data_IF_517007063868
#
_entry.id   IF_517007063868
#
_cell.length_a   1.000
_cell.length_b   1.000
_cell.length_c   1.000
_cell.angle_alpha   90.00
_cell.angle_beta   90.00
_cell.angle_gamma   90.00
#
_symmetry.space_group_name_H-M   'P 1'
#
loop_
_entity.id
_entity.type
_entity.pdbx_description
1 polymer ?
#
# COMPACT_ATOMS: atom_id res chain seq x y z
N UNK A 1 -4.40 13.18 -10.44
CA UNK A 1 -5.69 12.65 -10.35
C UNK A 1 -5.44 11.35 -9.04
N UNK A 2 -4.60 10.49 -9.65
CA UNK A 2 -4.51 9.05 -8.93
C UNK A 2 -4.02 9.08 -7.82
N UNK A 3 -2.87 9.86 -7.37
CA UNK A 3 -2.83 10.40 -5.81
C UNK A 3 -3.68 11.11 -5.12
N UNK A 4 -4.62 11.89 -5.76
CA UNK A 4 -5.85 12.45 -4.87
C UNK A 4 -6.70 11.73 -4.54
N UNK A 5 -7.14 10.67 -5.61
CA UNK A 5 -8.43 9.80 -5.30
C UNK A 5 -7.91 8.81 -4.33
N UNK A 6 -6.34 8.37 -4.16
CA UNK A 6 -5.97 7.61 -3.32
C UNK A 6 -6.09 8.57 -1.97
N UNK A 7 -5.39 9.53 -1.77
CA UNK A 7 -5.40 10.59 -0.02
C UNK A 7 -6.79 10.32 -0.10
N UNK A 8 -7.97 10.73 -0.81
CA UNK A 8 -9.47 11.28 -0.14
C UNK A 8 -9.77 9.42 0.27
N UNK A 9 -9.96 8.34 -0.57
CA UNK A 9 -9.98 6.99 -0.28
C UNK A 9 -9.61 6.63 0.78
N UNK A 10 -8.03 6.90 1.51
CA UNK A 10 -7.82 6.14 2.94
C UNK A 10 -7.87 7.67 3.98
N UNK A 11 -8.64 8.66 3.39
CA UNK A 11 -9.14 9.80 4.54
C UNK A 11 -7.17 10.63 5.01
N UNK A 12 -6.02 10.19 4.42
CA UNK A 12 -4.64 11.05 4.69
C UNK A 12 -4.85 12.20 4.55
N UNK A 13 -4.28 12.85 5.52
CA UNK A 13 -3.58 14.34 5.50
C UNK A 13 -2.39 14.56 5.17
N UNK A 14 -1.37 13.70 5.25
CA UNK A 14 -0.34 13.65 4.03
C UNK A 14 0.20 12.02 3.65
N UNK A 15 0.56 12.32 2.94
CA UNK A 15 1.51 11.26 2.04
C UNK A 15 3.11 11.56 1.41
N UNK A 16 3.50 10.02 1.62
CA UNK A 16 4.82 10.20 1.38
C UNK A 16 5.29 9.67 0.11
N UNK A 17 6.03 10.14 -0.76
CA UNK A 17 6.59 9.35 -2.20
C UNK A 17 7.96 8.69 -1.99
N UNK A 18 8.21 7.31 -2.15
CA UNK A 18 9.31 6.50 -1.98
C UNK A 18 9.31 6.83 -3.69
N UNK A 19 10.62 6.76 -4.28
CA UNK A 19 11.21 6.15 -5.54
C UNK A 19 11.63 4.91 -5.79
N UNK A 20 11.99 4.02 -6.50
CA UNK A 20 11.73 2.67 -6.54
C UNK A 20 13.79 2.81 -6.37
N UNK A 21 14.33 1.97 -5.56
CA UNK A 21 15.71 1.95 -5.29
C UNK A 21 16.75 2.55 -6.40
N UNK A 22 17.62 2.98 -6.00
CA UNK A 22 18.50 3.47 -7.61
C UNK A 22 19.50 2.86 -7.70
N UNK A 23 19.18 1.50 -7.48
CA UNK A 23 20.28 0.58 -8.09
C UNK A 23 20.77 0.93 -9.63
N UNK A 24 20.74 2.09 -9.94
CA UNK A 24 21.40 2.49 -11.32
C UNK A 24 21.59 3.53 -11.38
N UNK A 25 22.99 4.11 -10.91
CA UNK A 25 23.15 5.33 -10.60
C UNK A 25 23.25 6.46 -12.12
N UNK A 26 22.15 7.01 -12.31
CA UNK A 26 21.89 7.22 -13.71
C UNK A 26 22.68 9.45 -13.32
N UNK A 27 23.60 9.48 -14.33
CA UNK A 27 24.27 10.72 -14.10
C UNK A 27 23.14 11.56 -14.46
N UNK A 28 21.70 11.94 -14.04
CA UNK A 28 21.18 12.97 -14.09
C UNK A 28 20.88 14.01 -12.88
N UNK A 29 21.56 15.10 -13.29
CA UNK A 29 21.62 16.63 -12.04
C UNK A 29 20.67 16.21 -11.03
N UNK A 30 19.11 15.77 -11.55
CA UNK A 30 18.42 15.85 -10.33
C UNK A 30 18.44 14.27 -9.41
N UNK A 31 19.18 13.64 -9.76
CA UNK A 31 19.36 12.26 -8.80
C UNK A 31 19.74 12.71 -7.93
N UNK A 32 20.49 13.67 -7.28
CA UNK A 32 21.38 13.52 -6.27
C UNK A 32 19.72 14.05 -5.05
N UNK A 33 18.93 15.44 -5.51
CA UNK A 33 17.91 15.78 -5.39
C UNK A 33 16.52 14.52 -4.81
N UNK A 34 16.57 13.39 -6.01
CA UNK A 34 15.70 12.85 -5.26
C UNK A 34 15.95 11.54 -4.97
N UNK A 35 17.12 11.36 -4.71
CA UNK A 35 17.73 10.85 -3.73
C UNK A 35 17.04 11.28 -1.62
N UNK A 36 17.67 12.61 -1.57
CA UNK A 36 17.67 13.50 -0.76
C UNK A 36 15.85 13.59 -0.29
N UNK A 37 14.81 13.20 -1.22
CA UNK A 37 14.08 13.55 -1.17
C UNK A 37 13.42 12.13 -0.64
N UNK A 38 13.69 10.99 -1.11
CA UNK A 38 13.46 9.61 -0.57
C UNK A 38 13.93 9.36 0.76
N UNK A 39 15.24 9.87 0.89
CA UNK A 39 15.45 9.54 2.56
C UNK A 39 14.71 10.40 3.41
N UNK A 40 14.12 11.80 3.04
CA UNK A 40 13.47 12.82 3.35
C UNK A 40 12.01 11.56 4.24
N UNK A 41 11.05 11.03 2.70
CA UNK A 41 10.20 10.63 3.10
C UNK A 41 10.39 9.20 3.88
N UNK A 42 11.19 8.78 3.41
CA UNK A 42 11.47 7.18 4.50
C UNK A 42 12.11 7.45 5.93
N UNK A 43 12.56 8.43 6.61
CA UNK A 43 13.00 9.19 7.68
C UNK A 43 11.18 9.66 8.19
N UNK A 44 10.90 10.21 7.26
CA UNK A 44 8.79 10.52 8.04
C UNK A 44 7.88 9.27 8.09
N UNK A 45 8.53 8.52 7.14
CA UNK A 45 7.35 7.31 7.45
C UNK A 45 7.91 6.84 8.89
N UNK A 46 9.22 6.12 8.80
CA UNK A 46 10.20 5.67 9.96
C UNK A 46 9.14 6.26 11.35
N UNK A 47 9.58 7.54 11.02
CA UNK A 47 9.80 8.61 12.30
C UNK A 47 7.59 8.49 12.91
N UNK A 48 6.87 8.63 11.77
CA UNK A 48 5.25 8.21 12.16
C UNK A 48 5.27 6.98 12.68
N UNK A 49 6.07 6.02 12.48
CA UNK A 49 5.41 4.47 13.09
C UNK A 49 5.83 4.60 14.06
N UNK A 50 6.96 5.20 14.57
CA UNK A 50 7.63 5.15 15.85
C UNK A 50 7.19 6.21 16.98
N UNK A 51 5.99 7.17 16.59
CA UNK A 51 5.37 8.01 17.35
C UNK A 51 4.00 7.22 17.44
N UNK A 52 3.72 6.25 16.19
CA UNK A 52 2.38 5.66 16.35
C UNK A 52 1.51 5.18 18.10
N UNK A 53 1.07 6.10 18.83
CA UNK A 53 0.69 6.00 19.99
C UNK A 53 -1.19 5.05 19.77
N UNK A 54 -1.22 4.35 18.67
CA UNK A 54 -2.69 3.61 18.33
C UNK A 54 -1.83 2.43 18.62
N UNK A 55 -2.90 0.66 18.90
CA UNK A 55 -2.36 0.08 19.16
C UNK A 55 -2.32 -1.16 17.91
N UNK A 56 -2.56 -0.86 16.66
CA UNK A 56 -2.87 -1.20 15.35
C UNK A 56 -2.71 -0.58 14.38
N UNK A 57 -1.76 -0.99 13.85
CA UNK A 57 -1.12 -0.21 12.23
C UNK A 57 -1.85 -1.69 10.61
N UNK A 58 -2.61 -0.62 10.01
CA UNK A 58 -3.37 -1.51 8.83
C UNK A 58 -2.74 -0.91 7.70
N UNK A 59 -1.93 -1.86 7.46
CA UNK A 59 -0.64 -2.01 6.53
C UNK A 59 -1.26 -2.21 5.08
N UNK A 60 -1.91 -1.13 3.95
CA UNK A 60 -2.45 -1.88 2.93
C UNK A 60 -1.21 -2.25 1.34
N UNK A 61 -1.12 -2.51 0.85
CA UNK A 61 -0.12 -3.05 -0.41
C UNK A 61 -1.13 -3.49 -1.32
N UNK A 62 -1.09 -2.08 -2.23
CA UNK A 62 -2.10 -2.02 -3.27
C UNK A 62 -1.08 -1.79 -4.79
N UNK A 63 0.48 -1.85 -4.34
CA UNK A 63 1.39 -1.54 -5.31
C UNK A 63 2.59 -2.38 -4.88
N UNK A 64 3.67 -2.88 -6.43
CA UNK A 64 4.50 -3.47 -5.76
C UNK A 64 5.28 -2.83 -5.03
N UNK A 65 6.33 -3.73 -4.05
CA UNK A 65 7.29 -3.06 -2.95
C UNK A 65 8.23 -2.20 -3.49
N UNK A 66 9.07 -2.80 -5.10
CA UNK A 66 9.95 -2.13 -5.29
C UNK A 66 11.21 -2.20 -4.86
N UNK A 67 11.36 -2.68 -3.29
CA UNK A 67 12.73 -2.63 -2.25
C UNK A 67 12.12 -1.78 -1.31
N UNK A 68 10.90 -0.97 -1.34
CA UNK A 68 10.80 0.46 -0.46
C UNK A 68 10.09 -0.77 0.99
N UNK A 69 9.38 -1.71 1.10
CA UNK A 69 9.13 -2.32 2.22
C UNK A 69 10.12 -3.00 2.85
N UNK A 70 11.08 -3.15 2.36
CA UNK A 70 12.23 -3.51 3.10
C UNK A 70 13.05 -2.33 3.68
N UNK A 71 13.46 -1.70 2.85
CA UNK A 71 13.73 -0.05 3.17
C UNK A 71 13.27 0.50 4.32
N UNK A 72 12.14 0.77 4.91
CA UNK A 72 11.05 0.99 5.77
C UNK A 72 11.56 -0.25 6.98
N UNK A 73 11.75 -1.28 6.73
CA UNK A 73 11.94 -2.15 7.68
C UNK A 73 13.27 -1.63 8.48
N UNK A 74 14.23 -2.02 7.55
CA UNK A 74 15.67 -1.82 7.36
C UNK A 74 16.15 -0.74 8.20
N UNK A 75 15.19 0.94 8.40
CA UNK A 75 15.41 1.79 8.49
C UNK A 75 14.82 2.05 10.02
N UNK A 76 13.62 1.23 10.49
CA UNK A 76 13.34 1.07 11.97
C UNK A 76 14.48 -0.09 12.81
N UNK A 77 14.95 -0.99 12.47
CA UNK A 77 15.93 -1.65 12.74
C UNK A 77 17.28 -0.36 12.63
N UNK A 78 17.61 0.37 11.92
CA UNK A 78 18.65 0.73 12.46
C UNK A 78 18.39 1.73 13.47
N UNK A 79 17.17 2.39 14.09
CA UNK A 79 16.96 3.32 14.63
C UNK A 79 16.40 2.19 16.35
N UNK A 80 16.91 1.06 16.86
CA UNK A 80 16.22 0.00 17.66
C UNK A 80 14.98 0.53 17.94
N UNK A 81 14.23 0.46 16.57
CA UNK A 81 12.43 0.87 17.31
C UNK A 81 11.64 0.00 16.69
N UNK A 82 12.76 -0.87 16.23
CA UNK A 82 11.69 -2.09 16.12
C UNK A 82 12.13 -3.95 16.71
N UNK A 83 11.00 -4.39 16.77
CA UNK A 83 9.70 -4.34 17.12
C UNK A 83 9.20 -3.35 17.22
N UNK A 84 7.73 -2.70 16.37
CA UNK A 84 7.10 -1.87 17.35
C UNK A 84 6.48 -2.15 18.17
N UNK A 85 5.07 -1.24 18.91
CA UNK A 85 4.50 -1.95 20.04
C UNK A 85 3.27 -2.06 19.63
N UNK A 86 3.15 -1.72 18.47
CA UNK A 86 1.35 -1.93 17.81
C UNK A 86 1.33 -3.25 17.11
N UNK A 87 0.53 -3.47 17.19
CA UNK A 87 0.17 -4.81 16.08
C UNK A 87 -0.01 -4.65 14.73
N UNK A 88 0.06 -5.46 13.86
CA UNK A 88 0.40 -5.26 12.41
C UNK A 88 -0.97 -6.28 11.79
N UNK A 89 -1.84 -5.66 11.35
CA UNK A 89 -3.05 -5.97 10.11
C UNK A 89 -2.63 -5.74 8.86
N UNK A 90 -2.02 -6.50 8.06
CA UNK A 90 -1.78 -6.45 6.45
C UNK A 90 -2.77 -6.97 5.91
N UNK A 91 -2.89 -6.15 4.55
CA UNK A 91 -3.61 -6.70 3.57
C UNK A 91 -3.02 -6.22 2.40
N UNK A 92 -3.08 -7.44 1.11
CA UNK A 92 -2.28 -7.23 0.05
C UNK A 92 -3.17 -7.38 -1.47
N UNK A 93 -3.03 -6.90 -2.42
CA UNK A 93 -3.23 -7.25 -3.80
C UNK A 93 -2.12 -8.05 -4.42
N UNK A 94 -2.55 -9.29 -4.40
CA UNK A 94 -1.30 -10.32 -5.25
C UNK A 94 -1.71 -10.03 -6.88
N UNK A 95 -2.33 -9.11 -7.04
CA UNK A 95 -2.12 -9.22 -8.79
C UNK A 95 -0.85 -9.42 -9.29
N UNK A 96 -0.92 -10.04 -10.59
CA UNK A 96 0.37 -10.38 -11.00
C UNK A 96 1.13 -8.94 -11.44
N UNK A 97 0.57 -7.75 -11.91
CA UNK A 97 1.50 -6.57 -11.63
C UNK A 97 1.60 -5.82 -10.61
N UNK A 98 1.45 -6.29 -9.62
CA UNK A 98 1.80 -6.15 -8.36
C UNK A 98 3.10 -6.93 -7.95
N UNK A 99 2.75 -8.41 -7.99
CA UNK A 99 3.47 -9.03 -7.53
C UNK A 99 5.59 -9.24 -8.58
N UNK A 100 5.13 -8.74 -10.04
CA UNK A 100 6.30 -8.89 -10.28
C UNK A 100 7.60 -7.36 -10.42
N UNK A 101 6.92 -6.43 -9.58
CA UNK A 101 8.21 -5.61 -8.60
C UNK A 101 8.09 -5.72 -7.41
N UNK A 102 7.52 -6.66 -6.76
CA UNK A 102 7.55 -7.08 -5.43
C UNK A 102 8.99 -7.82 -5.43
N UNK A 103 10.20 -7.64 -4.42
CA UNK A 103 11.43 -7.85 -4.20
C UNK A 103 11.35 -9.30 -3.27
N UNK A 104 12.30 -9.98 -3.54
CA UNK A 104 12.56 -11.00 -2.51
C UNK A 104 12.77 -10.22 -0.72
N UNK A 105 13.55 -9.30 -0.81
CA UNK A 105 13.79 -8.56 0.14
C UNK A 105 12.21 -7.68 0.43
N UNK A 106 11.60 -7.51 -0.05
CA UNK A 106 10.02 -7.13 0.04
C UNK A 106 9.50 -8.12 1.12
N UNK A 107 9.63 -9.26 0.03
CA UNK A 107 8.54 -10.19 0.75
C UNK A 107 9.14 -10.61 2.10
N UNK A 108 10.26 -10.70 2.39
CA UNK A 108 11.10 -10.85 3.81
C UNK A 108 10.73 -10.10 5.47
N UNK A 109 10.59 -8.83 4.41
CA UNK A 109 9.79 -7.54 5.30
C UNK A 109 8.74 -8.01 5.57
N UNK A 110 7.44 -7.96 4.94
CA UNK A 110 6.50 -8.52 4.84
C UNK A 110 6.40 -9.80 5.95
N UNK A 111 7.17 -10.60 5.70
CA UNK A 111 7.36 -12.01 6.36
C UNK A 111 7.49 -11.71 7.78
N UNK A 112 8.10 -10.95 8.24
CA UNK A 112 8.49 -10.47 9.31
C UNK A 112 8.01 -9.45 9.62
N UNK A 113 7.26 -8.54 9.73
CA UNK A 113 6.12 -7.58 9.72
C UNK A 113 4.70 -8.53 10.21
N UNK A 114 4.46 -10.03 9.38
CA UNK A 114 3.38 -10.75 9.78
C UNK A 114 3.73 -11.24 11.16
N UNK A 115 4.92 -11.71 11.13
CA UNK A 115 5.30 -12.27 12.66
C UNK A 115 4.94 -11.56 13.73
N UNK A 116 4.64 -10.48 13.35
CA UNK A 116 3.82 -9.46 14.64
C UNK A 116 2.59 -9.17 14.37
N UNK A 117 1.90 -9.85 13.34
CA UNK A 117 0.30 -9.92 13.57
C UNK A 117 -0.16 -10.90 14.17
N UNK A 118 -1.20 -10.72 15.04
CA UNK A 118 -2.35 -12.18 15.31
C UNK A 118 -2.97 -11.77 14.10
N UNK A 119 -3.47 -11.10 13.06
CA UNK A 119 -3.79 -11.90 11.95
C UNK A 119 -3.19 -12.38 10.94
N UNK A 120 -3.93 -13.24 9.87
CA UNK A 120 -3.06 -13.74 8.42
C UNK A 120 -3.33 -12.66 7.88
N UNK A 121 -2.32 -13.05 7.03
CA UNK A 121 -2.05 -11.95 5.85
C UNK A 121 -3.30 -11.93 4.89
N UNK A 122 -4.76 -11.06 4.45
CA UNK A 122 -5.19 -10.75 3.69
C UNK A 122 -5.58 -10.54 2.09
N UNK A 123 -4.80 -10.97 1.48
CA UNK A 123 -4.99 -10.94 0.12
C UNK A 123 -6.61 -10.77 -0.50
N UNK A 124 -6.26 -9.74 -1.43
CA UNK A 124 -7.43 -8.72 -1.74
C UNK A 124 -7.74 -9.37 -3.05
N UNK A 125 -7.03 -9.86 -3.55
CA UNK A 125 -6.96 -10.63 -5.09
C UNK A 125 -7.62 -10.85 -5.70
N UNK A 126 -9.32 -10.56 -6.28
CA UNK A 126 -9.68 -11.23 -7.20
C UNK A 126 -9.17 -12.85 -7.90
N UNK A 127 -8.60 -12.33 -8.68
CA UNK A 127 -8.18 -13.40 -9.53
C UNK A 127 -7.74 -14.50 -9.06
N UNK A 128 -6.52 -14.86 -8.26
CA UNK A 128 -6.40 -16.26 -7.35
C UNK A 128 -7.47 -16.41 -6.85
N UNK A 129 -8.73 -15.88 -6.22
CA UNK A 129 -9.32 -16.44 -4.99
C UNK A 129 -10.48 -17.14 -6.14
N UNK A 130 -10.85 -16.68 -7.48
CA UNK A 130 -12.00 -17.53 -8.41
C UNK A 130 -10.88 -18.63 -9.06
N UNK A 131 -9.97 -18.84 -9.22
CA UNK A 131 -9.19 -19.95 -10.05
C UNK A 131 -8.66 -19.45 -11.21
N UNK A 132 -8.14 -18.06 -11.42
CA UNK A 132 -7.10 -17.41 -12.03
C UNK A 132 -7.77 -17.98 -13.84
N UNK A 133 -7.48 -18.27 -14.60
CA UNK A 133 -7.54 -18.55 -15.88
C UNK A 133 -9.00 -19.70 -15.62
N UNK A 134 -9.22 -20.35 -14.90
CA UNK A 134 -10.37 -21.68 -14.65
C UNK A 134 -11.89 -21.30 -13.73
N UNK A 135 -11.78 -19.64 -13.87
CA UNK A 135 -12.96 -19.56 -12.68
C UNK A 135 -14.30 -19.91 -13.62
N UNK A 136 -15.19 -20.16 -12.89
CA UNK A 136 -16.58 -20.52 -13.16
C UNK A 136 -16.85 -19.31 -13.85
N UNK A 137 -17.74 -19.18 -14.82
CA UNK A 137 -18.40 -18.37 -15.88
C UNK A 137 -19.78 -17.06 -14.73
N UNK A 138 -19.75 -17.99 -13.93
CA UNK A 138 -20.27 -16.56 -12.46
C UNK A 138 -19.82 -16.00 -11.96
N UNK A 139 -18.37 -16.28 -11.67
CA UNK A 139 -17.78 -15.56 -11.09
C UNK A 139 -17.15 -14.31 -11.96
N UNK A 140 -17.00 -14.60 -13.19
CA UNK A 140 -16.90 -13.09 -14.37
C UNK A 140 -16.92 -11.50 -13.63
N UNK A 141 -18.37 -11.94 -13.48
CA UNK A 141 -19.22 -10.07 -13.44
C UNK A 141 -18.72 -9.85 -11.89
N UNK A 142 -18.53 -11.01 -10.87
CA UNK A 142 -17.98 -10.23 -9.70
C UNK A 142 -17.00 -9.37 -9.79
N UNK A 143 -16.51 -8.07 -10.62
CA UNK A 143 -15.30 -7.57 -10.24
C UNK A 143 -14.88 -6.72 -9.16
N UNK A 144 -16.24 -5.91 -8.49
CA UNK A 144 -16.55 -5.30 -7.74
C UNK A 144 -17.57 -5.79 -6.81
N UNK A 145 -17.19 -6.34 -5.71
CA UNK A 145 -18.06 -6.27 -4.48
C UNK A 145 -19.07 -4.99 -4.09
N UNK A 146 -19.91 -4.23 -4.09
CA UNK A 146 -20.34 -2.63 -3.76
C UNK A 146 -21.52 -3.31 -3.24
N UNK A 147 -22.15 -2.92 -1.60
CA UNK A 147 -23.59 -3.21 -0.98
C UNK A 147 -24.46 -2.79 -2.27
N UNK A 148 -25.74 -3.01 -2.42
CA UNK A 148 -26.48 -1.93 -2.65
C UNK A 148 -26.15 -1.01 -2.42
N UNK A 149 -26.18 -0.38 -1.34
CA UNK A 149 -26.51 1.07 -0.45
C UNK A 149 -24.73 1.60 -0.47
N UNK A 150 -23.91 1.40 -1.50
CA UNK A 150 -22.73 1.68 -1.43
C UNK A 150 -22.53 3.09 -2.00
N UNK A 151 -23.04 3.20 -3.08
CA UNK A 151 -23.07 4.48 -3.74
C UNK A 151 -24.07 5.49 -3.19
N UNK A 152 -25.23 5.49 -2.49
CA UNK A 152 -25.87 6.23 -1.60
C UNK A 152 -25.17 6.70 -0.30
N UNK A 153 -24.48 5.66 0.24
CA UNK A 153 -23.74 5.68 1.17
C UNK A 153 -22.40 6.84 1.16
N UNK A 154 -21.98 6.32 0.03
CA UNK A 154 -20.61 7.21 -0.23
C UNK A 154 -21.17 8.54 -0.77
N UNK A 155 -21.83 8.85 -1.54
CA UNK A 155 -22.71 9.99 -1.88
C UNK A 155 -23.02 11.16 -0.56
N UNK A 156 -23.55 10.22 0.39
CA UNK A 156 -24.12 11.31 1.79
C UNK A 156 -22.93 11.68 2.46
N UNK A 157 -22.13 11.00 2.67
CA UNK A 157 -20.78 10.96 3.93
C UNK A 157 -20.03 11.29 3.19
N UNK A 158 -19.61 10.90 1.80
CA UNK A 158 -17.99 11.50 0.66
C UNK A 158 -18.32 11.79 -0.11
N UNK A 159 -19.14 12.99 -0.51
CA UNK A 159 -19.26 13.38 -1.98
C UNK A 159 -18.53 13.87 -2.68
N UNK A 160 -17.14 14.46 -2.15
CA UNK A 160 -15.98 14.56 -2.98
C UNK A 160 -15.30 13.46 -3.02
N UNK A 161 -15.52 12.44 -2.95
CA UNK A 161 -14.70 11.32 -2.71
C UNK A 161 -15.58 10.59 -4.45
N UNK A 162 -16.74 10.69 -4.18
CA UNK A 162 -17.94 9.95 -4.85
C UNK A 162 -17.90 10.54 -6.35
N UNK A 163 -17.56 11.96 -6.39
CA UNK A 163 -17.60 12.30 -7.37
C UNK A 163 -16.34 12.12 -8.03
N UNK A 164 -15.02 12.23 -6.94
CA UNK A 164 -13.54 12.01 -8.39
C UNK A 164 -13.82 10.28 -8.93
N UNK A 165 -14.55 9.50 -7.76
CA UNK A 165 -14.66 8.09 -8.33
C UNK A 165 -15.34 7.95 -9.64
N UNK A 166 -16.34 8.86 -9.62
CA UNK A 166 -17.16 8.66 -10.56
C UNK A 166 -16.41 9.57 -11.82
N UNK A 167 -15.60 10.40 -11.62
CA UNK A 167 -14.81 11.00 -12.92
C UNK A 167 -14.21 10.25 -13.54
N UNK A 168 -12.96 9.37 -12.97
CA UNK A 168 -12.31 8.40 -13.02
C UNK A 168 -12.93 7.07 -13.28
N UNK A 169 -13.87 6.61 -13.19
CA UNK A 169 -14.47 5.89 -14.11
C UNK A 169 -15.32 5.98 -14.94
N UNK A 170 -15.24 7.19 -15.58
CA UNK A 170 -15.92 7.90 -16.84
C UNK A 170 -15.05 7.92 -17.67
N UNK A 171 -13.74 8.13 -17.43
CA UNK A 171 -12.17 7.51 -18.71
C UNK A 171 -12.07 6.50 -19.08
#
# INVERSE_FOLDING_TARGET
KKQLIAQLMLGLPSYYTLFKGFDQVSDHPQHQGLIEQRQAHLDGICQDLVNFEGSLIHLCVMAPGSGNLAAILRELKARSAWPLRAKWRISMYSGSFNMRGMTSEDMGALKEMMSMSDHPLMDVAKFPFFGGKDFHKWTDSLTTFAMPSFASDLTSRFPHLASILKLFNDE
#
